data_IF_446433978562
#
_entry.id   IF_446433978562
#
_cell.length_a   1.000
_cell.length_b   1.000
_cell.length_c   1.000
_cell.angle_alpha   90.00
_cell.angle_beta   90.00
_cell.angle_gamma   90.00
#
_symmetry.space_group_name_H-M   'P 1'
#
loop_
_entity.id
_entity.type
_entity.pdbx_description
1 polymer ?
#
# COMPACT_ATOMS: atom_id res chain seq x y z
N UNK A 1 -21.34 -1.36 9.90
CA UNK A 1 -21.62 -0.89 8.62
C UNK A 1 -21.20 -0.47 8.17
N UNK A 2 -20.50 -0.50 6.18
CA UNK A 2 -19.54 0.46 5.59
C UNK A 2 -20.20 1.81 5.32
N UNK A 3 -19.39 2.56 5.30
CA UNK A 3 -20.11 4.13 5.41
C UNK A 3 -20.06 4.21 3.73
N UNK A 4 -20.86 4.27 3.52
CA UNK A 4 -21.73 4.54 1.95
C UNK A 4 -21.26 5.61 1.65
N UNK A 5 -20.12 5.76 0.53
CA UNK A 5 -19.88 6.97 -0.24
C UNK A 5 -21.24 7.64 -0.30
N UNK A 6 -21.25 8.85 0.10
CA UNK A 6 -23.29 9.45 -0.47
C UNK A 6 -22.36 10.45 -1.27
N UNK A 7 -23.04 10.51 -2.24
CA UNK A 7 -22.83 11.11 -3.23
C UNK A 7 -23.49 12.62 -3.40
N UNK A 8 -23.28 14.01 -3.34
CA UNK A 8 -23.45 15.22 -3.04
C UNK A 8 -24.90 15.99 -4.25
N UNK A 9 -24.64 15.22 -5.20
CA UNK A 9 -25.35 15.76 -6.62
C UNK A 9 -25.72 14.56 -7.88
N UNK A 10 -26.96 14.38 -8.30
CA UNK A 10 -26.93 13.22 -9.06
C UNK A 10 -26.01 13.66 -10.18
N UNK A 11 -25.69 14.93 -10.47
CA UNK A 11 -24.49 14.60 -11.52
C UNK A 11 -23.14 13.86 -11.39
N UNK A 12 -22.63 13.56 -9.94
CA UNK A 12 -21.60 13.05 -9.32
C UNK A 12 -21.84 11.65 -9.80
N UNK A 13 -23.09 11.50 -10.02
CA UNK A 13 -23.54 9.54 -9.81
C UNK A 13 -23.32 9.31 -11.25
N UNK A 14 -23.42 10.21 -12.26
CA UNK A 14 -23.43 9.56 -13.51
C UNK A 14 -21.73 9.35 -14.47
N UNK A 15 -21.08 9.14 -13.41
CA UNK A 15 -19.50 9.26 -13.53
C UNK A 15 -19.59 7.56 -13.12
N UNK A 16 -20.41 7.06 -12.06
CA UNK A 16 -20.37 5.58 -11.53
C UNK A 16 -20.84 4.74 -12.31
N UNK A 17 -20.46 3.48 -12.95
CA UNK A 17 -20.54 2.31 -13.72
C UNK A 17 -20.79 1.41 -12.69
N UNK A 18 -21.79 0.61 -12.28
CA UNK A 18 -22.17 -0.21 -11.94
C UNK A 18 -21.41 -1.32 -12.40
N UNK A 19 -20.61 -2.35 -11.50
CA UNK A 19 -19.18 -3.28 -11.57
C UNK A 19 -20.65 -4.54 -11.83
N UNK A 20 -19.81 -4.92 -13.08
CA UNK A 20 -20.75 -6.55 -13.72
C UNK A 20 -20.62 -7.75 -12.66
N UNK A 21 -19.04 -7.06 -12.46
CA UNK A 21 -18.69 -8.88 -11.14
C UNK A 21 -17.91 -8.56 -9.88
N UNK A 22 -18.48 -8.63 -8.88
CA UNK A 22 -17.92 -8.43 -7.71
C UNK A 22 -17.15 -9.94 -6.62
N UNK A 23 -15.86 -8.79 -6.50
CA UNK A 23 -14.93 -10.15 -6.12
C UNK A 23 -14.99 -9.99 -4.50
N UNK A 24 -16.07 -11.04 -3.46
CA UNK A 24 -15.38 -10.52 -2.29
C UNK A 24 -14.10 -11.57 -1.76
N UNK A 25 -13.81 -12.41 -2.49
CA UNK A 25 -12.49 -13.24 -1.56
C UNK A 25 -11.01 -13.67 -3.09
N UNK A 26 -11.70 -14.41 -3.78
CA UNK A 26 -10.93 -14.52 -4.73
C UNK A 26 -11.87 -14.81 -6.63
N UNK A 27 -10.88 -14.70 -7.54
CA UNK A 27 -11.93 -14.72 -8.73
C UNK A 27 -10.65 -15.24 -9.75
N UNK A 28 -10.80 -16.43 -10.78
CA UNK A 28 -10.59 -16.56 -11.67
C UNK A 28 -10.37 -16.48 -13.10
N UNK A 29 -9.86 -15.93 -13.65
CA UNK A 29 -10.55 -15.22 -15.27
C UNK A 29 -8.98 -16.35 -16.31
N UNK A 30 -9.52 -17.03 -16.94
CA UNK A 30 -9.04 -17.21 -18.02
C UNK A 30 -9.12 -16.28 -19.18
N UNK A 31 -7.59 -15.79 -19.77
CA UNK A 31 -7.84 -14.65 -20.65
C UNK A 31 -6.93 -14.95 -21.41
N UNK A 32 -7.56 -15.86 -22.88
CA UNK A 32 -6.27 -16.58 -23.57
C UNK A 32 -5.22 -17.23 -23.14
N UNK A 33 -3.80 -17.36 -23.00
CA UNK A 33 -2.83 -18.31 -22.79
C UNK A 33 -2.62 -17.53 -21.17
N UNK A 34 -3.28 -16.24 -20.71
CA UNK A 34 -2.55 -16.01 -19.72
C UNK A 34 -3.97 -16.50 -18.33
N UNK A 35 -3.57 -16.05 -17.22
CA UNK A 35 -4.87 -17.09 -15.73
C UNK A 35 -4.48 -15.45 -15.02
N UNK A 36 -5.88 -15.20 -15.15
CA UNK A 36 -5.70 -13.96 -13.77
C UNK A 36 -6.57 -14.23 -12.70
N UNK A 37 -5.42 -14.42 -11.64
CA UNK A 37 -5.89 -14.85 -10.43
C UNK A 37 -6.08 -13.55 -9.52
N UNK A 38 -7.13 -12.97 -9.60
CA UNK A 38 -7.94 -12.03 -8.78
C UNK A 38 -7.77 -11.99 -7.33
N UNK A 39 -7.62 -10.98 -5.97
CA UNK A 39 -8.07 -11.98 -4.75
C UNK A 39 -8.07 -9.85 -4.10
N UNK A 40 -8.79 -10.48 -2.93
CA UNK A 40 -8.90 -9.17 -2.21
C UNK A 40 -7.97 -9.35 -1.25
N UNK A 41 -7.43 -8.11 -1.19
CA UNK A 41 -5.95 -8.00 -0.11
C UNK A 41 -6.46 -6.50 0.38
N UNK A 42 -6.74 -6.10 1.37
CA UNK A 42 -7.02 -5.03 1.92
C UNK A 42 -5.46 -4.35 2.14
N UNK A 43 -4.99 -3.47 2.01
CA UNK A 43 -4.01 -2.73 2.00
C UNK A 43 -4.23 -1.29 1.96
N UNK A 44 -3.73 -0.47 1.17
CA UNK A 44 -4.23 1.31 1.59
C UNK A 44 -5.76 1.32 1.68
N UNK A 45 -6.21 0.85 0.88
CA UNK A 45 -7.82 0.74 0.86
C UNK A 45 -8.84 -0.54 1.35
N UNK A 46 -9.47 -1.02 2.39
CA UNK A 46 -10.23 -2.36 2.73
C UNK A 46 -10.82 -2.56 0.94
N UNK A 47 -10.76 -2.24 0.21
CA UNK A 47 -11.37 -2.70 -1.20
C UNK A 47 -10.22 -3.09 -1.93
N UNK A 48 -9.47 -3.17 -1.69
CA UNK A 48 -8.54 -3.29 -2.63
C UNK A 48 -8.10 -4.49 -3.36
N UNK A 49 -7.81 -4.90 -4.77
CA UNK A 49 -7.87 -5.92 -5.19
C UNK A 49 -6.33 -6.42 -5.56
N UNK A 50 -5.63 -7.75 -5.93
CA UNK A 50 -4.33 -7.82 -6.28
C UNK A 50 -4.82 -9.02 -7.56
N UNK A 51 -4.10 -8.48 -8.76
CA UNK A 51 -3.81 -9.61 -9.54
C UNK A 51 -2.58 -10.58 -9.53
N UNK A 52 -2.51 -12.51 -9.22
CA UNK A 52 -1.48 -12.83 -9.90
C UNK A 52 -1.48 -13.59 -10.94
N UNK A 53 -0.38 -13.09 -12.26
CA UNK A 53 -0.29 -13.53 -13.54
C UNK A 53 0.59 -14.61 -13.65
N UNK A 54 0.52 -16.12 -13.10
CA UNK A 54 1.66 -16.53 -12.96
C UNK A 54 2.52 -17.07 -14.57
N UNK A 55 2.29 -16.96 -15.57
CA UNK A 55 2.22 -17.15 -16.77
C UNK A 55 3.10 -16.11 -17.30
N UNK A 56 3.04 -14.65 -16.82
CA UNK A 56 4.02 -13.73 -16.88
C UNK A 56 4.91 -13.43 -15.45
N UNK A 57 5.12 -14.38 -14.76
CA UNK A 57 5.95 -14.18 -13.51
C UNK A 57 5.69 -13.02 -12.82
N UNK A 58 4.43 -12.96 -12.57
CA UNK A 58 3.94 -11.05 -12.29
C UNK A 58 2.66 -10.84 -10.95
N UNK A 59 3.06 -10.08 -10.33
CA UNK A 59 2.30 -9.64 -9.41
C UNK A 59 1.71 -8.36 -9.69
N UNK A 60 0.55 -8.03 -9.74
CA UNK A 60 -0.30 -6.23 -10.04
C UNK A 60 -0.77 -6.15 -8.41
N UNK A 61 0.01 -5.16 -7.64
CA UNK A 61 -0.23 -5.07 -6.56
C UNK A 61 -1.15 -3.28 -6.73
N UNK A 62 -1.72 -3.10 -7.19
CA UNK A 62 -2.10 -1.86 -7.59
C UNK A 62 -1.58 -0.72 -6.60
N UNK A 63 -2.06 -0.19 -5.35
CA UNK A 63 -1.72 1.06 -4.77
C UNK A 63 -1.41 0.12 -3.03
N UNK A 64 -0.96 -1.30 -2.88
CA UNK A 64 -0.58 -1.71 -2.04
C UNK A 64 1.12 -1.57 -1.80
N UNK A 65 1.48 -1.18 -2.53
CA UNK A 65 2.80 -0.58 -3.05
C UNK A 65 3.09 0.14 -3.33
N UNK A 66 3.74 1.46 -3.20
CA UNK A 66 3.93 3.05 -3.78
C UNK A 66 5.35 3.15 -4.19
N UNK A 67 6.31 2.78 -4.86
CA UNK A 67 7.53 2.21 -5.31
C UNK A 67 8.35 1.58 -4.41
N UNK A 68 8.86 2.24 -3.42
CA UNK A 68 9.81 1.18 -2.25
C UNK A 68 8.85 0.95 -0.96
N UNK A 69 8.01 1.95 -0.53
CA UNK A 69 7.37 2.43 0.27
C UNK A 69 5.70 1.86 0.51
N UNK A 70 4.79 2.50 1.50
CA UNK A 70 3.59 2.34 1.61
C UNK A 70 2.92 3.93 1.70
N UNK A 71 1.20 3.54 1.37
CA UNK A 71 0.91 4.83 2.07
C UNK A 71 -0.33 4.40 2.48
N UNK A 72 0.26 5.03 4.19
CA UNK A 72 -0.69 4.71 5.52
C UNK A 72 -2.26 5.20 6.19
N UNK A 73 -2.72 6.27 4.39
CA UNK A 73 -3.51 7.67 5.13
C UNK A 73 -4.57 6.88 5.62
N UNK A 74 -5.60 5.65 4.76
CA UNK A 74 -6.64 5.08 5.03
C UNK A 74 -6.58 3.50 5.82
N UNK A 75 -5.50 2.94 6.15
CA UNK A 75 -4.91 1.55 6.74
C UNK A 75 -4.75 1.96 7.86
N UNK A 76 -4.32 0.70 8.28
CA UNK A 76 -3.61 0.38 9.52
C UNK A 76 -2.06 -0.67 8.96
N UNK A 77 -1.07 0.00 9.90
CA UNK A 77 0.05 -0.81 9.85
C UNK A 77 0.10 -2.22 10.13
N UNK A 78 -0.79 -2.91 10.50
CA UNK A 78 -1.05 -4.28 10.73
C UNK A 78 -1.57 -5.07 9.11
N UNK A 79 -3.16 -3.83 8.60
CA UNK A 79 -3.11 -4.16 7.36
C UNK A 79 -2.15 -4.34 6.03
N UNK A 80 -1.68 -3.76 6.36
CA UNK A 80 -0.20 -3.33 4.80
C UNK A 80 0.58 -4.08 5.36
N UNK A 81 0.61 -5.08 6.49
CA UNK A 81 1.72 -5.97 6.97
C UNK A 81 1.40 -6.82 5.81
N UNK A 82 -0.03 -7.34 6.73
CA UNK A 82 -0.13 -8.67 5.91
C UNK A 82 -0.23 -8.46 4.48
N UNK A 83 -0.98 -7.74 3.88
CA UNK A 83 -1.10 -7.27 2.43
C UNK A 83 0.17 -7.27 1.62
N UNK A 84 1.24 -6.78 2.02
CA UNK A 84 2.67 -6.87 1.63
C UNK A 84 3.01 -8.98 1.99
N UNK A 85 3.46 -9.15 2.97
CA UNK A 85 3.37 -10.79 3.45
C UNK A 85 2.46 -11.65 2.24
N UNK A 86 1.70 -11.40 1.45
CA UNK A 86 0.90 -11.90 0.91
C UNK A 86 1.15 -11.54 -0.63
N UNK A 87 1.32 -10.27 -0.80
CA UNK A 87 2.32 -10.25 -2.14
C UNK A 87 3.73 -10.96 -2.86
N UNK A 88 4.18 -11.41 -0.90
CA UNK A 88 5.76 -11.11 -0.97
C UNK A 88 5.57 -13.08 -1.46
N UNK A 89 4.41 -13.76 -0.82
CA UNK A 89 4.54 -15.22 -0.71
C UNK A 89 3.84 -15.51 -2.25
N UNK A 90 3.48 -14.76 -3.65
CA UNK A 90 2.98 -14.76 -4.68
C UNK A 90 4.68 -15.54 -4.84
N UNK A 91 5.59 -15.77 -4.49
CA UNK A 91 7.15 -15.56 -5.23
C UNK A 91 7.03 -15.50 -6.94
N UNK A 92 6.52 -13.90 -6.94
CA UNK A 92 6.99 -13.82 -8.60
C UNK A 92 8.38 -12.69 -8.52
N UNK A 93 8.21 -12.55 -10.03
CA UNK A 93 9.72 -11.68 -10.37
C UNK A 93 9.33 -10.35 -10.56
N UNK A 94 8.18 -9.79 -11.29
CA UNK A 94 7.68 -9.12 -11.46
C UNK A 94 6.54 -8.43 -10.87
N UNK A 95 6.76 -6.85 -10.10
CA UNK A 95 5.81 -6.05 -10.02
C UNK A 95 4.91 -5.06 -10.06
N UNK A 96 3.93 -5.05 -10.57
CA UNK A 96 3.02 -4.16 -11.42
C UNK A 96 2.74 -3.33 -10.41
N UNK A 97 3.08 -2.03 -9.72
CA UNK A 97 2.54 -1.46 -9.08
C UNK A 97 1.09 -0.19 -9.73
N UNK A 98 0.11 0.96 -8.92
CA UNK A 98 -0.40 1.66 -9.57
C UNK A 98 0.20 2.58 -10.03
N UNK A 99 1.20 2.89 -9.58
CA UNK A 99 2.13 3.99 -10.02
C UNK A 99 3.62 3.66 -9.89
N UNK A 100 4.44 4.23 -10.98
CA UNK A 100 5.75 4.02 -11.36
C UNK A 100 6.01 2.55 -12.15
N UNK A 101 4.81 2.42 -12.91
CA UNK A 101 4.64 0.84 -13.59
C UNK A 101 5.54 -0.94 -13.49
N UNK A 102 6.14 -1.56 -14.16
CA UNK A 102 6.85 -2.63 -13.78
C UNK A 102 7.81 -2.48 -13.36
N UNK A 103 8.24 -2.83 -11.98
CA UNK A 103 8.94 -3.07 -10.94
C UNK A 103 9.80 -4.57 -10.55
N UNK A 104 10.97 -4.77 -9.86
CA UNK A 104 11.29 -6.21 -9.49
C UNK A 104 10.55 -5.79 -8.08
N UNK A 105 10.46 -7.06 -7.74
CA UNK A 105 9.15 -8.01 -6.51
C UNK A 105 10.14 -6.94 -5.17
N UNK A 106 11.36 -7.00 -5.42
CA UNK A 106 12.45 -6.30 -3.82
C UNK A 106 11.79 -4.77 -3.62
N UNK A 107 10.56 -4.82 -4.22
CA UNK A 107 10.04 -3.20 -3.67
C UNK A 107 8.90 -3.66 -2.93
N UNK A 108 8.64 -4.93 -2.87
CA UNK A 108 7.75 -5.40 -1.56
C UNK A 108 8.97 -5.41 -0.30
N UNK A 109 9.44 -6.23 -0.59
CA UNK A 109 10.62 -5.99 0.62
C UNK A 109 11.21 -4.76 1.45
N UNK A 110 11.32 -3.89 0.39
CA UNK A 110 11.37 -2.64 0.82
C UNK A 110 10.60 -1.52 1.23
N UNK A 111 9.14 -2.15 0.54
CA UNK A 111 8.04 -1.19 1.37
C UNK A 111 8.37 -2.01 2.77
N UNK A 112 8.22 -3.52 3.25
CA UNK A 112 7.88 -4.05 4.25
C UNK A 112 9.13 -3.58 5.50
N UNK A 113 10.99 -3.29 5.27
CA UNK A 113 11.34 -2.54 5.94
C UNK A 113 11.32 -1.28 5.81
N UNK A 114 10.53 -0.29 4.79
CA UNK A 114 9.99 0.98 5.21
C UNK A 114 8.95 0.98 6.53
N UNK A 115 7.85 -0.27 6.33
CA UNK A 115 6.96 -0.29 7.66
C UNK A 115 7.46 -0.37 9.01
N UNK A 116 8.75 -1.55 8.94
CA UNK A 116 9.06 -1.82 10.23
C UNK A 116 10.05 -0.42 10.78
N UNK A 117 10.58 0.56 10.08
CA UNK A 117 11.20 1.72 10.07
C UNK A 117 10.03 2.57 10.72
N UNK A 118 9.00 2.84 10.47
CA UNK A 118 8.13 3.12 11.31
C UNK A 118 7.45 3.09 11.78
N UNK A 119 7.21 1.83 12.52
CA UNK A 119 6.76 0.58 13.42
C UNK A 119 8.11 1.67 14.62
N UNK A 120 9.03 1.83 14.51
CA UNK A 120 9.80 1.70 16.09
C UNK A 120 10.33 2.90 16.16
N UNK A 121 9.85 4.24 14.63
CA UNK A 121 10.02 5.22 14.98
C UNK A 121 8.43 6.08 15.50
N UNK A 122 7.75 5.46 15.76
CA UNK A 122 6.35 5.44 16.74
C UNK A 122 6.47 4.92 17.86
N UNK A 123 6.75 3.55 18.20
CA UNK A 123 7.28 3.27 19.43
C UNK A 123 8.36 4.09 20.34
N UNK A 124 9.62 4.99 19.25
CA UNK A 124 10.67 5.55 20.33
C UNK A 124 9.82 7.00 19.88
N UNK A 125 9.13 7.28 19.55
CA UNK A 125 8.55 8.70 19.68
C UNK A 125 7.40 8.87 21.08
N UNK A 126 6.74 7.54 21.21
CA UNK A 126 6.18 7.83 22.27
C UNK A 126 6.64 7.82 23.93
N UNK A 127 7.61 8.17 23.84
CA UNK A 127 8.32 7.84 25.16
C UNK A 127 9.39 9.43 24.96
N UNK A 128 9.25 10.30 24.16
CA UNK A 128 9.88 11.74 23.96
C UNK A 128 8.77 12.71 23.82
N UNK A 129 9.21 13.69 24.99
CA UNK A 129 8.14 15.08 24.98
C UNK A 129 8.23 15.68 23.63
N UNK A 130 8.74 15.60 22.63
CA UNK A 130 9.29 16.20 21.16
C UNK A 130 8.49 15.51 20.08
N UNK A 131 7.55 14.18 20.57
CA UNK A 131 7.46 13.44 19.52
C UNK A 131 7.20 13.99 18.31
N UNK A 132 6.39 14.99 18.20
CA UNK A 132 5.62 15.24 16.96
C UNK A 132 6.77 15.73 16.14
N UNK A 133 7.87 16.68 16.43
CA UNK A 133 9.05 17.58 15.69
C UNK A 133 9.65 15.95 15.55
N UNK A 134 10.48 15.03 16.14
CA UNK A 134 11.03 14.31 15.72
C UNK A 134 10.52 13.50 15.06
N UNK A 135 9.40 12.92 14.66
CA UNK A 135 8.31 12.46 13.72
C UNK A 135 8.48 12.97 12.12
N UNK A 136 7.90 14.15 12.50
CA UNK A 136 7.99 14.75 10.99
C UNK A 136 9.06 15.44 10.69
N UNK A 137 10.28 15.54 11.11
CA UNK A 137 11.50 15.52 10.62
C UNK A 137 12.42 14.24 10.10
N UNK A 138 12.01 13.59 10.31
CA UNK A 138 12.33 12.09 9.74
C UNK A 138 12.47 11.58 7.96
N UNK A 139 13.82 11.53 7.96
CA UNK A 139 14.12 11.31 6.32
C UNK A 139 13.78 10.23 6.00
N UNK A 140 13.01 10.17 4.66
CA UNK A 140 13.08 9.19 3.88
C UNK A 140 13.83 8.07 3.91
N UNK A 141 14.89 8.47 3.18
CA UNK A 141 16.11 7.95 3.12
C UNK A 141 16.84 7.06 4.61
N UNK A 142 16.75 7.36 5.25
CA UNK A 142 17.09 7.09 6.47
C UNK A 142 15.71 5.62 6.78
N UNK A 143 15.06 5.40 6.25
CA UNK A 143 13.80 4.61 6.54
C UNK A 143 13.63 3.21 5.13
N UNK A 144 14.71 3.64 4.47
CA UNK A 144 15.06 3.01 3.00
C UNK A 144 16.01 1.68 3.71
N UNK A 145 15.90 0.75 2.56
CA UNK A 145 17.12 -0.09 2.88
C UNK A 145 18.80 0.49 2.53
N UNK A 146 19.59 0.07 2.44
CA UNK A 146 21.37 0.42 1.93
C UNK A 146 20.89 -0.13 0.71
N UNK A 147 21.28 1.08 -0.43
CA UNK A 147 21.40 0.79 -2.35
C UNK A 147 20.31 1.82 -2.34
N UNK A 148 18.98 1.93 -1.70
CA UNK A 148 17.42 1.93 -2.08
C UNK A 148 17.70 3.49 -2.16
N UNK A 149 17.57 4.24 -3.45
CA UNK A 149 17.45 6.01 -3.68
C UNK A 149 15.95 6.21 -3.21
N UNK A 150 15.86 7.19 -2.54
CA UNK A 150 14.33 7.96 -2.30
C UNK A 150 13.89 8.85 -3.84
N UNK A 151 12.33 8.86 -4.15
CA UNK A 151 12.44 9.46 -5.38
C UNK A 151 11.83 10.70 -4.61
N UNK A 152 11.22 11.86 -5.34
CA UNK A 152 10.48 12.89 -4.89
C UNK A 152 9.48 12.74 -4.74
N UNK A 153 8.85 11.40 -5.88
CA UNK A 153 7.62 11.27 -5.61
C UNK A 153 6.97 10.20 -4.21
N UNK A 154 8.52 9.51 -3.61
CA UNK A 154 8.39 8.39 -2.37
C UNK A 154 8.20 9.52 -1.28
N UNK A 155 8.85 10.85 -1.44
CA UNK A 155 9.09 11.83 -0.49
C UNK A 155 7.77 12.18 -0.22
N UNK A 156 7.10 12.63 -0.96
CA UNK A 156 5.66 13.05 -0.92
C UNK A 156 4.85 12.48 -0.28
N UNK A 157 4.23 11.09 -0.51
CA UNK A 157 3.84 10.04 0.49
C UNK A 157 4.71 9.95 1.80
N UNK A 158 5.68 9.29 1.88
CA UNK A 158 6.73 9.51 3.13
C UNK A 158 5.99 10.94 3.90
N UNK A 159 6.04 11.50 3.51
CA UNK A 159 5.70 13.36 4.34
C UNK A 159 4.18 12.93 4.87
N UNK A 160 3.11 12.61 4.04
CA UNK A 160 1.86 12.28 4.27
C UNK A 160 1.35 11.02 5.35
N UNK A 161 2.61 10.01 5.10
CA UNK A 161 2.89 8.97 6.79
C UNK A 161 2.95 9.67 7.67
N UNK A 162 3.88 10.81 7.84
CA UNK A 162 4.46 10.80 8.87
C UNK A 162 3.73 12.06 9.76
N UNK A 163 2.72 12.70 8.48
CA UNK A 163 1.65 13.37 9.35
C UNK A 163 0.33 12.40 9.60
N UNK A 164 -0.31 11.57 8.69
CA UNK A 164 -0.79 10.74 9.35
C UNK A 164 -0.73 9.84 10.81
N UNK A 165 0.92 9.43 11.06
CA UNK A 165 1.13 9.00 12.41
C UNK A 165 1.02 9.99 13.38
N UNK A 166 1.23 11.26 13.28
CA UNK A 166 1.10 12.36 13.94
C UNK A 166 -0.13 12.54 14.43
N UNK A 167 -1.10 12.87 13.22
CA UNK A 167 -2.80 12.87 13.76
C UNK A 167 -3.29 11.99 14.17
N UNK A 168 -2.53 10.46 14.10
CA UNK A 168 -3.16 9.69 15.00
C UNK A 168 -2.86 8.90 16.27
N UNK A 169 -1.86 10.29 16.40
CA UNK A 169 -1.57 10.21 18.04
C UNK A 169 -0.49 8.84 18.24
N UNK A 170 0.33 8.73 17.29
CA UNK A 170 1.47 7.79 17.08
C UNK A 170 0.36 5.72 17.80
N UNK A 171 -0.91 6.08 16.92
CA UNK A 171 -1.42 4.69 17.28
C UNK A 171 -1.24 3.75 15.77
N UNK A 172 -0.77 2.69 16.39
CA UNK A 172 -0.01 1.16 15.40
C UNK A 172 -1.49 0.79 14.62
N UNK A 173 -2.66 1.03 15.38
CA UNK A 173 -4.09 0.09 14.60
C UNK A 173 -4.41 0.46 13.47
#
# INVERSE_FOLDING_TARGET
MPTMCRFRSAEESDFFVEPHVLVSDELVIKWGDVTLNIFHNPSQTMTNLNIDVPECDLIIASDAVVGNIIYLRYSSMNVLNRALKRLQRAGRKHLLTGHMGVRSVDAIDNALFYLGRLREIVITARESSDATESVLKTELQTCLPSGVLATAFEENFHRRNLETIVGRRFELH
#
